data_IF_124515436716
#
_entry.id   IF_124515436716
#
_cell.length_a   1.000
_cell.length_b   1.000
_cell.length_c   1.000
_cell.angle_alpha   90.00
_cell.angle_beta   90.00
_cell.angle_gamma   90.00
#
_symmetry.space_group_name_H-M   'P 1'
#
loop_
_entity.id
_entity.type
_entity.pdbx_description
1 polymer ?
#
# COMPACT_ATOMS: atom_id res chain seq x y z
N UNK A 1 14.89 10.73 -21.89
CA UNK A 1 13.44 10.31 -21.61
C UNK A 1 13.00 10.37 -20.82
N UNK A 2 12.44 11.67 -20.27
CA UNK A 2 11.35 12.02 -19.00
C UNK A 2 10.30 12.27 -19.86
N UNK A 3 9.15 11.36 -19.50
CA UNK A 3 7.94 10.92 -20.47
C UNK A 3 7.05 10.27 -19.52
N UNK A 4 6.96 10.37 -18.27
CA UNK A 4 4.99 9.85 -17.88
C UNK A 4 5.29 10.71 -16.30
N UNK A 5 4.53 11.70 -16.66
CA UNK A 5 4.03 12.51 -15.79
C UNK A 5 3.27 12.38 -14.62
N UNK A 6 3.52 12.85 -13.34
CA UNK A 6 2.42 12.78 -12.20
C UNK A 6 2.00 11.78 -11.97
N UNK A 7 2.04 10.59 -12.25
CA UNK A 7 1.27 9.40 -11.36
C UNK A 7 1.47 9.26 -9.95
N UNK A 8 0.85 10.08 -9.01
CA UNK A 8 0.57 10.06 -7.45
C UNK A 8 0.19 8.90 -6.85
N UNK A 9 1.63 7.63 -6.76
CA UNK A 9 0.96 5.93 -5.95
C UNK A 9 -0.12 6.72 -4.51
N UNK A 10 -0.03 7.76 -4.60
CA UNK A 10 -0.22 8.20 -2.97
C UNK A 10 -1.51 8.76 -2.67
N UNK A 11 -1.98 8.81 -3.76
CA UNK A 11 -3.63 9.55 -4.02
C UNK A 11 -4.31 8.58 -3.18
N UNK A 12 -4.92 9.68 -2.64
CA UNK A 12 -5.62 8.87 -1.34
C UNK A 12 -7.34 9.61 -1.78
N UNK A 13 -8.27 8.84 -1.44
CA UNK A 13 -10.03 8.53 -1.96
C UNK A 13 -10.41 9.98 -1.00
N UNK A 14 -11.74 10.23 -1.27
CA UNK A 14 -12.36 11.23 0.16
C UNK A 14 -12.23 10.26 1.34
N UNK A 15 -12.12 9.40 1.70
CA UNK A 15 -11.93 8.93 3.41
C UNK A 15 -10.75 8.87 3.62
N UNK A 16 -9.38 9.23 3.11
CA UNK A 16 -8.20 9.22 2.68
C UNK A 16 -7.37 8.06 2.39
N UNK A 17 -8.17 6.64 2.33
CA UNK A 17 -8.09 5.50 1.62
C UNK A 17 -6.74 5.34 0.13
N UNK A 18 -5.05 5.08 0.56
CA UNK A 18 -4.96 5.31 -0.56
C UNK A 18 -4.92 4.29 -1.61
N UNK A 19 -4.76 3.79 -2.46
CA UNK A 19 -4.71 2.53 -3.59
C UNK A 19 -4.33 1.38 -2.92
N UNK A 20 -3.15 1.51 -1.71
CA UNK A 20 -2.40 0.30 -0.98
C UNK A 20 -3.51 0.18 0.08
N UNK A 21 -4.21 1.17 0.60
CA UNK A 21 -5.60 0.54 1.29
C UNK A 21 -6.35 -0.21 0.82
N UNK A 22 -7.25 0.26 -0.07
CA UNK A 22 -8.14 -0.46 -0.87
C UNK A 22 -7.34 -1.62 -1.48
N UNK A 23 -5.89 -2.23 -1.75
CA UNK A 23 -5.69 -3.69 -2.05
C UNK A 23 -5.48 -4.22 -0.75
N UNK A 24 -5.15 -3.70 -0.06
CA UNK A 24 -5.22 -4.46 1.64
C UNK A 24 -6.38 -4.88 2.19
N UNK A 25 -7.43 -4.05 1.52
CA UNK A 25 -8.94 -4.08 2.19
C UNK A 25 -9.25 -5.16 1.08
N UNK A 26 -9.23 -5.21 0.19
CA UNK A 26 -9.79 -6.45 -0.79
C UNK A 26 -9.09 -7.79 -0.91
N UNK A 27 -7.15 -7.70 -0.05
CA UNK A 27 -6.68 -8.93 -0.13
C UNK A 27 -5.64 -9.47 -1.25
N UNK A 28 -5.75 -8.23 -1.89
CA UNK A 28 -5.07 -8.59 -3.31
C UNK A 28 -3.44 -8.32 -3.52
N UNK A 29 -2.91 -9.48 -3.12
CA UNK A 29 -1.34 -9.62 -3.14
C UNK A 29 -0.58 -9.03 -4.28
N UNK A 30 -1.30 -9.08 -5.39
CA UNK A 30 -0.44 -9.28 -6.85
C UNK A 30 -0.62 -7.60 -6.72
N UNK A 31 -1.84 -6.43 -6.22
CA UNK A 31 -1.99 -5.12 -6.47
C UNK A 31 -1.52 -4.55 -5.79
N UNK A 32 -0.73 -4.99 -4.52
CA UNK A 32 -0.24 -4.67 -3.79
C UNK A 32 1.28 -4.76 -3.78
N UNK A 33 2.01 -5.61 -4.78
CA UNK A 33 2.96 -5.54 -4.78
C UNK A 33 3.78 -4.67 -5.98
N UNK A 34 2.62 -4.67 -7.05
CA UNK A 34 2.55 -3.87 -8.12
C UNK A 34 2.56 -2.09 -7.50
N UNK A 35 2.05 -1.65 -6.44
CA UNK A 35 1.80 -0.51 -5.39
C UNK A 35 3.18 -0.49 -4.91
N UNK A 36 3.77 -1.25 -4.11
CA UNK A 36 4.84 -1.10 -3.14
C UNK A 36 5.97 -1.00 -4.68
N UNK A 37 6.40 -1.70 -5.95
CA UNK A 37 6.89 -1.60 -6.60
C UNK A 37 6.89 -0.43 -7.28
N UNK A 38 6.43 0.47 -7.26
CA UNK A 38 5.36 1.69 -7.25
C UNK A 38 5.96 2.56 -6.70
N UNK A 39 6.74 2.17 -5.65
CA UNK A 39 6.93 3.25 -4.61
C UNK A 39 5.63 4.04 -3.88
N UNK A 40 4.59 3.23 -3.42
CA UNK A 40 3.40 3.28 -2.74
C UNK A 40 4.37 3.38 -1.14
N UNK A 41 3.79 4.47 -0.47
CA UNK A 41 3.94 4.92 0.77
C UNK A 41 3.09 4.02 1.60
N UNK A 42 3.39 2.89 2.34
CA UNK A 42 2.90 2.47 3.05
C UNK A 42 2.71 3.19 4.75
N UNK A 43 3.13 3.74 4.99
CA UNK A 43 3.20 5.20 6.38
C UNK A 43 1.43 5.82 6.13
N UNK A 44 1.69 5.83 4.78
CA UNK A 44 -0.28 6.65 4.41
C UNK A 44 -1.66 6.05 5.75
N UNK A 45 -2.15 6.83 6.24
CA UNK A 45 -2.99 7.08 7.34
C UNK A 45 -4.33 6.89 6.55
N UNK A 46 -5.32 6.42 6.62
CA UNK A 46 -6.38 6.77 5.95
C UNK A 46 -7.61 7.75 7.05
N UNK A 47 -8.96 7.97 6.44
CA UNK A 47 -9.83 9.16 7.60
C UNK A 47 -9.80 8.67 9.27
N UNK A 48 -9.91 7.10 9.31
CA UNK A 48 -9.39 6.55 10.79
C UNK A 48 -8.83 6.08 11.24
N UNK A 49 -7.27 6.64 10.48
CA UNK A 49 -5.94 7.02 11.00
C UNK A 49 -5.40 5.18 10.79
N UNK A 50 -5.84 4.59 10.33
CA UNK A 50 -5.28 3.32 9.97
C UNK A 50 -4.54 3.30 8.71
N UNK A 51 -3.41 2.46 8.59
CA UNK A 51 -2.11 2.17 7.82
C UNK A 51 -2.95 1.44 6.79
N UNK A 52 -2.45 0.57 5.51
CA UNK A 52 -2.44 -0.30 4.32
C UNK A 52 -2.41 -1.41 5.52
N UNK A 53 -1.36 -1.91 6.58
CA UNK A 53 -1.16 -2.94 7.02
C UNK A 53 -2.10 -3.36 8.15
N UNK A 54 -2.69 -2.25 8.96
CA UNK A 54 -3.75 -2.57 9.66
C UNK A 54 -4.87 -2.85 9.20
N UNK A 55 -5.13 -1.95 7.80
CA UNK A 55 -6.72 -2.54 6.86
C UNK A 55 -6.37 -3.88 6.65
N UNK A 56 -5.48 -4.88 6.21
CA UNK A 56 -5.30 -5.95 5.70
C UNK A 56 -5.19 -6.73 6.91
N UNK A 57 -4.97 -6.78 8.13
CA UNK A 57 -5.10 -7.05 9.38
C UNK A 57 -6.82 -7.04 9.88
N UNK A 58 -7.40 -5.89 9.95
CA UNK A 58 -8.42 -6.01 10.05
C UNK A 58 -9.72 -6.54 9.19
N UNK A 59 -9.13 -6.91 8.10
CA UNK A 59 -10.04 -8.01 6.81
C UNK A 59 -9.48 -9.06 7.52
N UNK A 60 -8.36 -9.42 7.94
CA UNK A 60 -8.13 -10.79 8.00
C UNK A 60 -7.01 -11.77 6.74
N UNK A 61 -6.21 -10.70 6.00
CA UNK A 61 -5.76 -10.39 5.23
C UNK A 61 -4.36 -10.87 5.45
N UNK A 62 -3.70 -11.65 6.25
CA UNK A 62 -2.17 -11.93 6.13
C UNK A 62 -1.57 -12.11 5.52
N UNK A 63 -1.76 -12.60 4.37
CA UNK A 63 -0.96 -13.07 3.38
C UNK A 63 -0.38 -11.26 2.75
N UNK A 64 -1.40 -10.76 2.93
CA UNK A 64 -1.27 -9.34 2.17
C UNK A 64 -0.20 -8.71 3.30
N UNK A 65 -1.00 -8.94 4.39
CA UNK A 65 0.05 -8.16 5.01
C UNK A 65 1.34 -8.89 5.35
N UNK A 66 1.82 -9.68 5.18
CA UNK A 66 3.00 -10.76 5.01
C UNK A 66 4.01 -10.10 4.16
N UNK A 67 3.09 -9.72 3.00
CA UNK A 67 3.77 -9.19 1.30
C UNK A 67 4.46 -7.96 1.59
N UNK A 68 3.37 -6.41 2.56
CA UNK A 68 3.63 -5.31 2.91
C UNK A 68 4.83 -5.42 3.37
N UNK A 69 5.14 -6.37 4.53
CA UNK A 69 5.90 -6.29 5.99
C UNK A 69 7.60 -6.75 4.89
N UNK A 70 7.16 -7.53 4.29
CA UNK A 70 8.30 -8.39 3.31
C UNK A 70 9.29 -6.98 2.53
N UNK A 71 8.15 -6.40 1.62
CA UNK A 71 8.70 -5.33 0.80
C UNK A 71 9.28 -4.41 1.90
N UNK A 72 8.53 -3.87 3.11
CA UNK A 72 9.49 -3.29 4.07
C UNK A 72 10.92 -3.34 4.27
N UNK A 73 10.70 -4.83 4.87
CA UNK A 73 12.47 -5.42 4.95
C UNK A 73 12.99 -5.34 4.02
N UNK A 74 12.73 -5.51 2.46
CA UNK A 74 13.67 -5.11 1.71
C UNK A 74 14.40 -3.80 1.25
N UNK A 75 13.84 -2.71 1.56
CA UNK A 75 13.88 -1.44 2.02
C UNK A 75 15.36 -1.06 2.48
N UNK A 76 15.73 -1.79 3.58
CA UNK A 76 16.08 -1.47 4.85
C UNK A 76 17.64 -1.86 4.41
N UNK A 77 17.75 -2.26 3.41
CA UNK A 77 19.20 -3.26 3.24
C UNK A 77 19.52 -2.35 2.12
N UNK A 78 19.51 -1.09 1.40
CA UNK A 78 20.32 -0.59 0.36
C UNK A 78 20.59 0.57 0.95
#
# INVERSE_FOLDING_TARGET
MQSCLYYNVNASNGAGKTALHLAAEAGEVSAVRHLLVAGADTECRDAAGHCALESAHIAGHDNVAAAIIESIREFCFQ
#
